data_IF_542713751392
#
_entry.id   IF_542713751392
#
_cell.length_a   1.000
_cell.length_b   1.000
_cell.length_c   1.000
_cell.angle_alpha   90.00
_cell.angle_beta   90.00
_cell.angle_gamma   90.00
#
_symmetry.space_group_name_H-M   'P 1'
#
loop_
_entity.id
_entity.type
_entity.pdbx_description
1 polymer ?
#
# COMPACT_ATOMS: atom_id res chain seq x y z
N UNK A 1 -24.60 -46.15 15.93
CA UNK A 1 -25.06 -44.61 17.17
C UNK A 1 -24.09 -43.36 16.13
N UNK A 2 -24.89 -42.30 16.54
CA UNK A 2 -24.02 -41.29 14.91
C UNK A 2 -23.02 -40.49 15.34
N UNK A 3 -22.15 -40.39 14.02
CA UNK A 3 -20.81 -39.47 14.25
C UNK A 3 -21.33 -38.16 13.78
N UNK A 4 -22.48 -37.61 14.16
CA UNK A 4 -22.38 -36.55 13.88
C UNK A 4 -22.24 -34.93 14.61
N UNK A 5 -21.45 -35.33 15.91
CA UNK A 5 -20.92 -34.28 16.63
C UNK A 5 -19.65 -33.63 16.18
N UNK A 6 -18.39 -34.58 16.28
CA UNK A 6 -17.66 -34.11 15.30
C UNK A 6 -17.99 -32.79 13.96
N UNK A 7 -18.49 -32.82 13.60
CA UNK A 7 -19.14 -32.10 12.47
C UNK A 7 -19.27 -30.68 12.74
N UNK A 8 -20.58 -30.98 13.96
CA UNK A 8 -21.29 -29.25 14.26
C UNK A 8 -20.20 -28.50 15.37
N UNK A 9 -19.20 -29.24 15.84
CA UNK A 9 -18.11 -28.73 16.63
C UNK A 9 -17.39 -27.81 15.85
N UNK A 10 -17.02 -28.67 14.87
CA UNK A 10 -15.68 -27.67 13.65
C UNK A 10 -16.51 -26.56 13.18
N UNK A 11 -17.98 -26.47 12.80
CA UNK A 11 -18.98 -25.57 12.20
C UNK A 11 -18.53 -24.50 13.33
N UNK A 12 -19.05 -24.83 14.56
CA UNK A 12 -18.84 -23.56 15.43
C UNK A 12 -17.58 -22.79 15.42
N UNK A 13 -16.53 -23.62 15.76
CA UNK A 13 -15.02 -23.30 15.51
C UNK A 13 -14.97 -22.58 14.17
N UNK A 14 -15.30 -22.74 13.48
CA UNK A 14 -15.15 -21.93 12.26
C UNK A 14 -15.66 -20.68 11.77
N UNK A 15 -17.04 -20.83 12.58
CA UNK A 15 -17.72 -19.19 12.74
C UNK A 15 -17.03 -18.39 13.84
N UNK A 16 -16.80 -18.46 14.46
CA UNK A 16 -16.00 -17.92 15.97
C UNK A 16 -14.91 -17.61 15.42
N UNK A 17 -14.03 -18.28 14.54
CA UNK A 17 -13.00 -17.53 13.90
C UNK A 17 -13.27 -16.81 12.80
N UNK A 18 -14.19 -16.82 12.23
CA UNK A 18 -14.95 -15.67 11.09
C UNK A 18 -14.75 -14.60 11.91
N UNK A 19 -15.70 -14.73 12.73
CA UNK A 19 -16.62 -13.39 13.92
C UNK A 19 -15.06 -12.88 13.93
N UNK A 20 -14.14 -13.29 14.79
CA UNK A 20 -13.27 -12.61 15.39
C UNK A 20 -12.03 -11.71 14.23
N UNK A 21 -11.75 -12.83 12.87
CA UNK A 21 -11.02 -12.14 11.87
C UNK A 21 -12.21 -10.68 11.68
N UNK A 22 -13.22 -10.68 11.46
CA UNK A 22 -14.25 -9.96 11.20
C UNK A 22 -13.38 -8.44 12.05
N UNK A 23 -13.80 -9.04 13.54
CA UNK A 23 -13.93 -8.05 14.93
C UNK A 23 -12.32 -7.15 14.65
N UNK A 24 -11.29 -8.20 14.50
CA UNK A 24 -9.82 -7.77 14.34
C UNK A 24 -9.53 -6.79 12.65
N UNK A 25 -10.29 -7.25 12.18
CA UNK A 25 -10.02 -6.36 10.53
C UNK A 25 -10.82 -5.05 11.21
N UNK A 26 -12.00 -4.77 12.14
CA UNK A 26 -12.75 -3.88 12.05
C UNK A 26 -11.77 -2.72 13.14
N UNK A 27 -11.34 -3.61 14.16
CA UNK A 27 -10.17 -2.54 15.14
C UNK A 27 -9.47 -1.92 14.28
N UNK A 28 -8.34 -2.99 13.40
CA UNK A 28 -7.40 -2.46 12.96
C UNK A 28 -7.72 -1.24 11.55
N UNK A 29 -9.32 -1.09 11.26
CA UNK A 29 -9.66 -0.32 10.35
C UNK A 29 -9.73 1.14 11.44
N UNK A 30 -10.45 0.97 12.43
CA UNK A 30 -10.72 2.17 13.32
C UNK A 30 -9.58 2.43 13.72
N UNK A 31 -8.34 1.76 14.35
CA UNK A 31 -7.31 2.43 14.52
C UNK A 31 -6.26 2.82 13.41
N UNK A 32 -6.55 2.43 11.95
CA UNK A 32 -6.04 3.39 10.89
C UNK A 32 -6.37 4.61 10.69
N UNK A 33 -7.85 4.38 10.84
CA UNK A 33 -8.65 5.88 10.82
C UNK A 33 -8.38 6.64 12.04
N UNK A 34 -8.00 6.35 13.25
CA UNK A 34 -7.27 7.09 14.06
C UNK A 34 -6.09 7.48 14.08
N UNK A 35 -5.17 6.80 13.63
CA UNK A 35 -3.54 7.29 13.13
C UNK A 35 -3.98 8.40 12.07
N UNK A 36 -4.71 8.51 10.64
CA UNK A 36 -5.04 9.05 9.63
C UNK A 36 -5.16 10.38 10.33
N UNK A 37 -6.16 10.08 11.26
CA UNK A 37 -7.14 11.82 11.79
C UNK A 37 -5.94 12.19 12.74
N UNK A 38 -5.00 12.00 13.29
CA UNK A 38 -4.06 12.30 14.60
C UNK A 38 -2.67 13.05 13.27
N UNK A 39 -2.40 11.74 12.16
CA UNK A 39 -1.09 12.32 11.66
C UNK A 39 -1.37 13.51 11.22
N UNK A 40 -0.36 14.70 11.43
CA UNK A 40 -0.56 16.02 10.63
C UNK A 40 -0.52 15.83 9.22
N UNK A 41 -1.41 17.30 8.36
CA UNK A 41 -1.45 17.10 7.10
C UNK A 41 0.34 17.25 6.92
N UNK A 42 0.33 16.09 5.73
CA UNK A 42 1.55 16.52 5.15
C UNK A 42 1.80 17.73 4.54
N UNK A 43 3.00 18.71 4.92
CA UNK A 43 3.04 20.15 4.40
C UNK A 43 2.93 19.80 3.30
N UNK A 44 2.36 21.05 2.73
CA UNK A 44 2.33 20.92 1.18
C UNK A 44 3.13 22.33 1.25
N UNK A 45 4.74 20.97 0.77
CA UNK A 45 5.68 22.07 0.29
C UNK A 45 6.63 21.12 -0.58
N UNK A 46 6.99 21.42 -1.71
CA UNK A 46 7.64 20.28 -2.91
C UNK A 46 8.92 19.62 -1.46
N UNK A 47 9.04 18.35 -1.83
CA UNK A 47 9.99 17.73 -1.40
C UNK A 47 11.16 17.91 -1.77
N UNK A 48 12.37 18.68 -1.01
CA UNK A 48 13.37 18.63 -1.39
C UNK A 48 13.86 18.02 -2.24
N UNK A 49 13.43 16.68 -2.23
CA UNK A 49 14.39 15.26 -3.05
C UNK A 49 13.45 15.42 -4.64
N UNK A 50 12.50 15.66 -4.49
CA UNK A 50 11.37 15.89 -5.61
C UNK A 50 11.52 16.83 -6.13
N UNK A 51 11.49 17.63 -6.03
CA UNK A 51 12.19 19.33 -6.25
C UNK A 51 12.15 19.11 -7.54
N UNK A 52 12.16 19.90 -9.12
CA UNK A 52 13.08 19.79 -10.36
C UNK A 52 12.67 18.75 -10.85
N UNK A 53 12.58 17.53 -10.55
CA UNK A 53 11.96 16.14 -11.04
C UNK A 53 11.15 16.44 -12.12
N UNK A 54 10.97 16.44 -13.32
CA UNK A 54 10.08 16.25 -14.66
C UNK A 54 9.84 15.16 -14.75
N UNK A 55 8.32 14.64 -14.68
CA UNK A 55 8.03 13.02 -15.33
C UNK A 55 8.39 12.86 -16.81
N UNK A 56 9.08 11.88 -17.01
CA UNK A 56 9.38 11.91 -18.55
C UNK A 56 11.01 11.13 -18.43
N UNK A 57 11.62 11.53 -19.85
CA UNK A 57 12.63 11.20 -20.01
C UNK A 57 13.14 12.55 -19.84
N UNK A 58 13.99 12.63 -19.22
CA UNK A 58 15.09 14.23 -18.58
C UNK A 58 16.02 14.14 -19.91
N UNK A 59 15.75 15.34 -20.30
CA UNK A 59 16.94 15.49 -21.64
C UNK A 59 18.47 15.40 -21.09
N UNK A 60 19.51 14.91 -22.36
CA UNK A 60 20.47 14.55 -21.57
C UNK A 60 21.32 15.86 -21.55
N UNK A 61 22.29 15.93 -20.40
CA UNK A 61 22.86 17.30 -20.14
C UNK A 61 24.08 17.95 -21.27
N UNK A 62 24.51 18.94 -21.93
CA UNK A 62 25.33 19.18 -22.37
C UNK A 62 26.35 18.58 -22.58
N UNK A 63 27.20 17.96 -21.40
CA UNK A 63 28.36 17.68 -21.86
C UNK A 63 27.97 16.13 -22.39
N UNK A 64 27.13 15.75 -22.80
CA UNK A 64 26.54 14.64 -23.50
C UNK A 64 25.98 14.57 -24.76
N UNK A 65 26.08 15.36 -25.33
CA UNK A 65 25.08 16.15 -26.74
C UNK A 65 26.30 15.49 -27.83
N UNK A 66 27.48 14.71 -28.02
CA UNK A 66 28.13 13.90 -28.37
C UNK A 66 27.51 12.77 -29.05
N UNK A 67 27.23 12.17 -27.94
CA UNK A 67 26.61 10.92 -28.33
C UNK A 67 25.42 10.50 -29.19
N UNK A 68 24.58 11.62 -29.35
CA UNK A 68 23.41 11.30 -30.15
C UNK A 68 23.27 11.84 -31.73
N UNK A 69 24.84 12.29 -31.70
CA UNK A 69 25.23 12.63 -33.40
C UNK A 69 25.77 11.54 -34.15
N UNK A 70 25.78 10.28 -33.58
CA UNK A 70 27.03 9.06 -33.90
C UNK A 70 25.78 8.15 -34.94
N UNK A 71 24.34 8.14 -34.30
CA UNK A 71 23.44 7.07 -34.66
C UNK A 71 22.79 8.26 -35.66
N UNK A 72 23.30 8.77 -36.68
CA UNK A 72 22.34 9.41 -37.46
C UNK A 72 23.48 9.39 -39.00
N UNK A 73 22.92 7.40 -39.34
CA UNK A 73 23.41 7.11 -40.60
C UNK A 73 21.61 6.71 -41.35
#
# INVERSE_FOLDING_TARGET
>A
MAQRSKATFQKREREKEKQQKQRDKEARRLEAKKAKAEREPVKIGEDPDIAGIKPGPQPLPEQWRYAGRVNGK
#
